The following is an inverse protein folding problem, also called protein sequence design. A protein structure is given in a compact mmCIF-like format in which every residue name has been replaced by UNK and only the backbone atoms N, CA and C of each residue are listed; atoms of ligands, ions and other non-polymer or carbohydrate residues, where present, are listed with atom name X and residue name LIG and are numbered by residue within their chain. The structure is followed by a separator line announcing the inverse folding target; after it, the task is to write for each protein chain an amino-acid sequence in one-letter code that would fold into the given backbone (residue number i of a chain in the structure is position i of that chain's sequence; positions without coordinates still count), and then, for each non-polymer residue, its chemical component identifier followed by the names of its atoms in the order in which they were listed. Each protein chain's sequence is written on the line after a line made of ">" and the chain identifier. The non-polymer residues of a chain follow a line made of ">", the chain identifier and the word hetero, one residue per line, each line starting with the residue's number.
data_IF_208447797601
#
_entry.id   IF_208447797601
#
_cell.length_a   1.000
_cell.length_b   1.000
_cell.length_c   1.000
_cell.angle_alpha   90.00
_cell.angle_beta   90.00
_cell.angle_gamma   90.00
#
_symmetry.space_group_name_H-M   'P 1'
#
loop_
_entity.id
_entity.type
_entity.pdbx_description
1 polymer ?
#
# COMPACT_ATOMS: atom_id res chain seq x y z
N UNK A 1 -36.28 78.57 44.91
CA UNK A 1 -37.15 77.97 44.48
C UNK A 1 -36.73 76.46 43.94
N UNK A 2 -37.21 75.59 44.95
CA UNK A 2 -36.70 74.23 44.66
C UNK A 2 -37.40 73.68 43.63
N UNK A 3 -37.13 72.29 43.04
CA UNK A 3 -35.70 71.28 43.44
C UNK A 3 -35.41 70.65 42.43
N UNK A 4 -34.08 69.91 42.93
CA UNK A 4 -33.48 68.44 42.13
C UNK A 4 -34.29 67.52 41.41
N UNK A 5 -33.82 66.52 41.32
CA UNK A 5 -32.34 66.10 40.93
C UNK A 5 -32.03 65.11 39.46
N UNK A 6 -31.35 64.35 39.21
CA UNK A 6 -30.72 63.24 39.85
C UNK A 6 -29.06 62.75 38.60
N UNK A 7 -28.03 61.94 39.12
CA UNK A 7 -27.77 61.14 39.18
C UNK A 7 -26.89 60.73 37.23
N UNK A 8 -25.65 60.55 37.64
CA UNK A 8 -24.63 59.81 38.34
C UNK A 8 -23.18 59.71 37.67
N UNK A 9 -22.23 60.07 38.44
CA UNK A 9 -20.84 59.07 38.47
C UNK A 9 -20.52 59.07 37.71
N UNK A 10 -18.55 59.32 37.99
CA UNK A 10 -17.51 58.98 38.01
C UNK A 10 -16.62 58.29 37.38
N UNK A 11 -15.75 58.78 36.39
CA UNK A 11 -14.66 59.13 37.24
C UNK A 11 -13.46 58.45 37.02
N UNK A 12 -12.23 58.78 36.56
CA UNK A 12 -10.64 58.32 36.63
C UNK A 12 -10.13 57.10 37.28
N UNK A 13 -9.56 56.78 36.36
CA UNK A 13 -7.71 56.50 36.64
C UNK A 13 -7.01 56.12 35.57
N UNK A 14 -6.07 56.94 35.14
CA UNK A 14 -4.54 56.54 34.71
C UNK A 14 -4.02 56.14 35.49
N UNK A 15 -2.96 55.47 35.07
CA UNK A 15 -1.72 54.88 35.65
C UNK A 15 -0.94 53.74 35.04
N UNK A 16 -0.08 54.58 34.07
CA UNK A 16 1.59 54.69 34.19
C UNK A 16 1.87 53.44 34.12
N UNK A 17 3.09 53.12 33.22
CA UNK A 17 3.89 52.26 33.10
C UNK A 17 4.72 52.39 34.31
N UNK A 18 5.85 50.93 34.50
CA UNK A 18 7.46 51.39 34.68
C UNK A 18 8.07 50.34 33.59
N UNK A 19 9.24 50.31 33.65
CA UNK A 19 9.62 49.95 32.39
C UNK A 19 10.59 48.41 32.51
N UNK A 20 11.38 47.80 31.28
CA UNK A 20 12.30 47.24 30.47
C UNK A 20 13.09 46.30 31.94
N UNK A 21 13.27 44.84 31.98
CA UNK A 21 13.67 44.17 32.69
C UNK A 21 15.10 43.45 32.66
N UNK A 22 16.30 44.26 32.87
CA UNK A 22 17.68 44.33 32.99
C UNK A 22 18.21 42.40 32.27
N UNK A 23 19.33 42.48 31.51
CA UNK A 23 19.62 41.54 30.85
C UNK A 23 20.66 41.32 32.79
N UNK A 24 20.50 39.94 32.92
CA UNK A 24 21.12 39.20 34.23
C UNK A 24 22.66 39.04 33.82
N UNK A 25 23.65 39.76 33.51
CA UNK A 25 24.82 39.07 33.26
C UNK A 25 25.65 37.91 34.65
N UNK A 26 25.58 36.76 34.38
CA UNK A 26 26.00 36.05 35.05
C UNK A 26 27.48 36.21 35.20
N UNK A 27 27.90 36.16 36.28
CA UNK A 27 29.83 36.39 36.98
C UNK A 27 29.87 35.29 36.06
N UNK A 28 31.57 35.22 35.86
CA UNK A 28 31.81 34.43 35.32
C UNK A 28 33.15 33.53 36.82
N UNK A 29 32.96 32.27 36.29
CA UNK A 29 33.81 31.78 37.47
C UNK A 29 35.36 31.49 36.99
N UNK A 30 36.51 31.31 38.18
CA UNK A 30 37.49 31.87 37.70
C UNK A 30 38.06 30.18 36.83
N UNK A 31 39.53 30.21 36.09
CA UNK A 31 39.53 29.62 35.26
C UNK A 31 40.27 27.65 36.16
N UNK A 32 40.10 26.79 34.96
CA UNK A 32 40.93 26.07 34.36
C UNK A 32 41.62 26.16 33.27
N UNK A 33 43.25 25.73 33.42
CA UNK A 33 43.77 26.10 32.64
C UNK A 33 43.96 24.60 31.67
N UNK A 34 43.78 24.77 30.43
CA UNK A 34 43.96 23.22 29.78
C UNK A 34 45.65 22.50 29.68
N UNK A 35 45.19 21.49 30.04
CA UNK A 35 46.38 20.53 30.11
C UNK A 35 46.50 20.26 28.77
N UNK A 36 47.42 20.09 28.29
CA UNK A 36 48.18 19.69 27.20
C UNK A 36 47.58 18.14 26.96
N UNK A 37 46.88 18.20 25.37
CA UNK A 37 46.40 16.99 25.31
C UNK A 37 47.94 16.31 24.32
N UNK A 38 48.05 15.46 24.73
CA UNK A 38 48.95 14.40 24.35
C UNK A 38 48.05 13.71 23.09
N UNK A 39 49.25 13.90 22.10
CA UNK A 39 48.70 13.46 20.52
C UNK A 39 48.29 12.25 20.47
N UNK A 40 47.37 12.26 20.11
CA UNK A 40 46.34 10.63 19.97
C UNK A 40 47.23 10.37 18.65
N UNK A 41 47.84 9.33 18.23
CA UNK A 41 48.52 8.65 16.93
C UNK A 41 47.67 8.84 15.72
N UNK A 42 48.18 9.16 14.56
CA UNK A 42 47.10 9.28 12.84
C UNK A 42 46.60 7.85 12.90
N UNK A 43 45.48 7.93 12.98
CA UNK A 43 44.87 6.64 12.71
C UNK A 43 45.19 6.70 11.09
N UNK A 44 45.89 5.25 10.68
CA UNK A 44 46.19 5.14 9.25
C UNK A 44 45.00 5.27 8.66
N UNK A 45 44.92 6.13 7.85
CA UNK A 45 43.36 5.84 6.64
C UNK A 45 43.97 4.61 6.04
N UNK A 46 42.89 3.46 7.14
CA UNK A 46 42.30 2.14 6.07
C UNK A 46 41.90 2.70 5.12
N UNK A 47 41.49 2.21 3.82
CA UNK A 47 41.17 2.31 2.58
C UNK A 47 40.30 1.68 2.89
N UNK A 48 38.97 2.22 3.10
CA UNK A 48 37.38 0.33 2.99
C UNK A 48 37.43 0.16 1.40
N UNK A 49 37.61 -0.98 1.54
CA UNK A 49 37.50 -1.95 0.38
C UNK A 49 35.59 -1.96 -0.16
N UNK A 50 36.03 -0.43 -1.34
CA UNK A 50 34.80 -1.34 -2.28
C UNK A 50 33.65 -0.59 -1.98
N UNK A 51 33.00 0.71 -1.85
CA UNK A 51 31.89 1.01 -1.48
C UNK A 51 31.06 1.12 -3.12
N UNK A 52 30.72 -0.03 -4.10
CA UNK A 52 30.48 0.10 -4.86
C UNK A 52 29.33 1.29 -5.13
N UNK A 53 29.69 1.99 -6.26
CA UNK A 53 28.88 3.12 -6.74
C UNK A 53 27.42 2.14 -6.63
N UNK A 54 26.30 3.19 -6.18
CA UNK A 54 24.81 2.19 -6.23
C UNK A 54 24.92 2.68 -7.91
N UNK A 55 24.14 1.41 -8.53
CA UNK A 55 23.99 1.80 -10.33
C UNK A 55 23.46 2.97 -10.25
N UNK A 56 23.43 3.87 -11.26
CA UNK A 56 22.91 4.93 -11.33
C UNK A 56 21.33 4.63 -11.60
N UNK A 57 20.51 4.98 -10.84
CA UNK A 57 18.86 4.82 -11.11
C UNK A 57 18.60 5.41 -12.40
N UNK A 58 18.05 4.15 -13.35
CA UNK A 58 17.96 4.71 -14.43
C UNK A 58 16.44 5.54 -14.28
N UNK A 59 16.16 6.32 -14.93
CA UNK A 59 15.20 7.29 -14.94
C UNK A 59 14.41 7.00 -16.25
N UNK A 60 13.58 6.26 -16.80
CA UNK A 60 13.20 5.92 -18.26
C UNK A 60 12.54 7.47 -18.97
N UNK A 61 12.78 8.02 -19.78
CA UNK A 61 12.38 9.11 -20.89
C UNK A 61 10.87 8.95 -20.68
N UNK A 62 10.45 10.27 -20.13
CA UNK A 62 8.80 10.59 -20.40
C UNK A 62 7.65 9.98 -21.40
N UNK A 63 8.14 10.00 -22.38
CA UNK A 63 7.58 9.30 -23.69
C UNK A 63 7.41 7.79 -23.65
N UNK A 64 8.26 7.36 -22.81
CA UNK A 64 8.19 5.88 -22.59
C UNK A 64 7.32 5.41 -22.16
N UNK A 65 7.01 6.15 -20.60
CA UNK A 65 6.01 6.25 -19.81
C UNK A 65 4.65 6.46 -20.11
N UNK A 66 4.49 7.73 -21.00
CA UNK A 66 3.67 7.82 -21.67
C UNK A 66 2.85 6.62 -22.63
N UNK A 67 4.16 6.20 -23.26
CA UNK A 67 3.64 4.91 -24.07
C UNK A 67 3.26 3.78 -23.28
N UNK A 68 3.44 3.63 -22.20
CA UNK A 68 3.71 2.49 -21.28
C UNK A 68 1.55 2.43 -20.80
N UNK A 69 1.66 3.82 -21.00
CA UNK A 69 -0.17 3.77 -20.15
C UNK A 69 -0.94 4.24 -20.97
N UNK A 70 -0.46 4.57 -22.70
CA UNK A 70 -1.26 4.43 -23.41
C UNK A 70 -1.12 2.60 -24.20
N UNK A 71 -0.56 1.87 -23.35
CA UNK A 71 -0.63 0.59 -23.74
C UNK A 71 -1.99 0.25 -23.16
N UNK A 72 -2.00 0.75 -21.62
CA UNK A 72 -2.76 0.02 -20.51
C UNK A 72 -4.15 0.78 -20.91
N UNK A 73 -4.56 1.89 -21.23
CA UNK A 73 -5.55 2.84 -21.48
C UNK A 73 -6.23 1.81 -22.57
N UNK A 74 -5.42 1.54 -24.20
CA UNK A 74 -5.93 1.02 -25.04
C UNK A 74 -6.39 -0.07 -24.78
N UNK A 75 -5.14 -0.66 -24.32
CA UNK A 75 -5.60 -2.37 -23.24
C UNK A 75 -6.84 -2.80 -22.39
N UNK A 76 -7.07 -1.51 -22.08
CA UNK A 76 -8.26 -1.83 -20.77
C UNK A 76 -9.64 -1.62 -21.60
N UNK A 77 -9.05 -0.89 -22.43
CA UNK A 77 -10.47 -0.69 -23.47
C UNK A 77 -10.99 -1.89 -24.44
N UNK A 78 -9.75 -2.53 -24.95
CA UNK A 78 -9.58 -3.87 -25.62
C UNK A 78 -10.46 -4.40 -24.89
N UNK A 79 -9.89 -5.07 -23.65
CA UNK A 79 -10.76 -5.85 -23.04
C UNK A 79 -12.21 -5.54 -22.32
N UNK A 80 -12.70 -4.25 -22.25
CA UNK A 80 -13.63 -4.18 -21.66
C UNK A 80 -14.89 -3.97 -23.22
N UNK A 81 -14.11 -4.17 -24.33
CA UNK A 81 -15.16 -4.22 -25.55
C UNK A 81 -15.38 -5.95 -25.54
N UNK A 82 -14.06 -6.91 -25.68
CA UNK A 82 -14.09 -8.28 -25.70
C UNK A 82 -15.05 -8.51 -24.75
N UNK A 83 -15.49 -8.00 -23.31
CA UNK A 83 -16.26 -8.44 -22.57
C UNK A 83 -17.81 -8.25 -22.96
N UNK A 84 -18.10 -7.46 -23.89
CA UNK A 84 -19.42 -7.18 -24.44
C UNK A 84 -19.30 -7.91 -25.96
N UNK A 85 -18.39 -8.86 -26.01
CA UNK A 85 -18.61 -9.26 -27.21
C UNK A 85 -18.40 -8.77 -28.19
N UNK A 86 -17.67 -7.54 -28.57
CA UNK A 86 -17.02 -6.35 -29.59
C UNK A 86 -16.29 -6.44 -29.50
N UNK A 87 -15.42 -7.53 -30.69
CA UNK A 87 -14.40 -7.66 -31.58
C UNK A 87 -13.56 -8.83 -32.41
N UNK A 88 -12.42 -8.99 -32.71
CA UNK A 88 -12.16 -10.16 -32.63
C UNK A 88 -11.64 -11.57 -31.77
N UNK A 89 -11.63 -12.39 -31.95
CA UNK A 89 -11.56 -13.62 -30.64
C UNK A 89 -9.89 -13.02 -29.95
N UNK A 90 -9.16 -12.62 -30.90
CA UNK A 90 -7.63 -12.75 -30.05
C UNK A 90 -7.32 -11.08 -29.51
N UNK A 91 -8.26 -10.39 -29.53
CA UNK A 91 -8.15 -9.19 -28.90
C UNK A 91 -7.88 -9.19 -27.44
N UNK A 92 -8.73 -9.83 -27.02
CA UNK A 92 -8.77 -9.77 -25.64
C UNK A 92 -7.00 -10.46 -25.11
N UNK A 93 -6.59 -11.70 -25.65
CA UNK A 93 -5.72 -12.24 -25.25
C UNK A 93 -4.34 -11.18 -25.67
N UNK A 94 -4.28 -10.26 -26.57
CA UNK A 94 -3.57 -9.35 -27.12
C UNK A 94 -3.31 -8.57 -26.16
N UNK A 95 -4.91 -8.06 -25.62
CA UNK A 95 -4.79 -6.53 -25.27
C UNK A 95 -4.34 -7.38 -23.29
N UNK A 96 -4.72 -8.36 -22.95
CA UNK A 96 -4.15 -8.66 -21.64
C UNK A 96 -2.67 -8.71 -21.46
N UNK A 97 -2.14 -9.86 -22.92
CA UNK A 97 -0.40 -9.45 -23.07
C UNK A 97 0.22 -8.28 -22.79
N UNK A 98 -0.58 -7.25 -23.39
CA UNK A 98 -0.21 -6.17 -23.47
C UNK A 98 -0.13 -5.11 -21.69
N UNK A 99 -0.86 -5.74 -21.08
CA UNK A 99 -1.26 -5.03 -19.86
C UNK A 99 -0.21 -5.79 -18.69
N UNK A 100 0.26 -7.15 -18.82
CA UNK A 100 0.72 -7.28 -18.15
C UNK A 100 1.68 -7.52 -18.39
N UNK A 101 2.79 -6.88 -19.40
CA UNK A 101 4.00 -6.92 -19.98
C UNK A 101 4.23 -5.32 -19.67
N UNK A 102 3.55 -4.30 -19.51
CA UNK A 102 3.25 -2.93 -19.20
C UNK A 102 3.98 -2.69 -17.05
N UNK A 103 2.68 -4.07 -16.63
CA UNK A 103 3.12 -3.61 -15.58
C UNK A 103 3.89 -4.82 -14.82
N UNK A 104 4.56 -5.86 -15.61
CA UNK A 104 6.16 -5.80 -15.33
C UNK A 104 7.21 -5.11 -15.50
N UNK A 105 7.07 -4.54 -16.23
CA UNK A 105 7.56 -2.68 -16.69
C UNK A 105 7.67 -2.07 -15.56
N UNK A 106 6.30 -1.72 -14.76
CA UNK A 106 6.26 -0.79 -14.40
C UNK A 106 6.37 -1.42 -12.57
N UNK A 107 6.20 -2.09 -12.43
CA UNK A 107 6.46 -2.99 -11.09
C UNK A 107 8.32 -3.20 -10.79
N UNK A 108 8.91 -3.66 -12.41
CA UNK A 108 10.44 -3.42 -12.03
C UNK A 108 10.89 -1.82 -12.23
N UNK A 109 10.51 -0.91 -12.95
CA UNK A 109 10.90 0.24 -12.45
C UNK A 109 11.07 0.95 -11.11
N UNK A 110 9.52 0.06 -10.46
CA UNK A 110 9.82 1.04 -8.91
C UNK A 110 10.48 -0.02 -7.80
N UNK A 111 10.47 -1.24 -8.17
CA UNK A 111 11.43 -2.57 -7.32
C UNK A 111 12.97 -1.96 -7.69
N UNK A 112 13.41 -0.99 -8.84
CA UNK A 112 15.23 -1.03 -8.87
C UNK A 112 15.39 -2.13 -9.59
N UNK A 113 14.46 -3.04 -10.49
CA UNK A 113 14.86 -4.20 -11.18
C UNK A 113 15.36 -3.91 -12.48
N UNK A 114 15.40 -4.43 -13.46
CA UNK A 114 15.92 -4.83 -14.57
C UNK A 114 15.02 -4.64 -15.52
N UNK A 115 13.62 -3.12 -15.64
CA UNK A 115 12.84 -2.97 -16.16
C UNK A 115 12.81 -3.47 -17.78
N UNK A 116 13.30 -3.57 -18.79
CA UNK A 116 13.33 -4.04 -20.06
C UNK A 116 13.32 -5.78 -19.86
N UNK A 117 14.40 -6.61 -19.05
CA UNK A 117 14.52 -7.81 -18.62
C UNK A 117 12.75 -7.87 -18.24
N UNK A 118 12.30 -7.94 -17.13
CA UNK A 118 11.17 -8.19 -16.54
C UNK A 118 9.76 -8.18 -17.81
N UNK A 119 9.80 -7.22 -18.44
CA UNK A 119 8.78 -6.84 -19.70
C UNK A 119 9.42 -7.54 -20.90
N UNK A 120 10.25 -7.93 -21.36
CA UNK A 120 10.70 -8.73 -22.45
C UNK A 120 10.40 -10.13 -21.91
N UNK A 121 10.53 -11.04 -20.34
CA UNK A 121 10.20 -11.90 -19.93
C UNK A 121 8.88 -12.36 -19.98
N UNK A 122 7.85 -11.62 -19.53
CA UNK A 122 6.96 -11.56 -19.22
C UNK A 122 6.27 -11.30 -20.60
N UNK A 123 6.29 -10.35 -21.98
CA UNK A 123 6.09 -10.98 -23.36
C UNK A 123 5.99 -12.03 -23.62
N UNK A 124 7.33 -12.46 -23.78
CA UNK A 124 7.44 -13.74 -24.17
C UNK A 124 6.87 -14.77 -23.45
N UNK A 125 6.62 -15.18 -21.81
CA UNK A 125 5.51 -16.12 -21.42
C UNK A 125 4.26 -16.24 -21.56
N UNK A 126 3.44 -14.33 -21.86
CA UNK A 126 2.21 -14.45 -21.77
C UNK A 126 1.91 -14.64 -23.55
N UNK A 127 2.86 -14.49 -24.35
CA UNK A 127 2.51 -14.66 -25.91
C UNK A 127 2.49 -16.11 -26.16
N UNK A 128 3.81 -16.99 -25.36
CA UNK A 128 3.72 -18.45 -25.60
C UNK A 128 2.80 -19.01 -25.07
N UNK A 129 1.91 -18.71 -24.21
CA UNK A 129 1.10 -19.21 -23.59
C UNK A 129 0.01 -19.01 -24.58
N UNK A 130 -0.17 -17.79 -25.07
CA UNK A 130 -1.62 -17.97 -25.64
C UNK A 130 -0.88 -18.40 -27.15
N UNK A 131 -0.04 -18.00 -27.96
CA UNK A 131 0.48 -19.41 -29.11
C UNK A 131 0.41 -20.23 -29.10
N UNK A 132 1.19 -21.09 -27.92
CA UNK A 132 0.79 -22.71 -27.61
C UNK A 132 -0.36 -22.87 -27.25
N UNK A 133 -1.18 -22.09 -26.60
CA UNK A 133 -2.25 -22.00 -25.49
C UNK A 133 -2.73 -23.15 -24.77
N UNK A 134 -4.00 -24.02 -24.36
CA UNK A 134 -3.55 -25.45 -23.50
C UNK A 134 -4.27 -24.33 -22.12
N UNK A 135 -5.03 -25.22 -21.08
CA UNK A 135 -5.61 -24.77 -20.58
C UNK A 135 -4.83 -23.98 -19.24
N UNK A 136 -3.74 -25.09 -18.55
CA UNK A 136 -2.74 -24.64 -17.80
C UNK A 136 -1.60 -23.45 -17.95
N UNK A 137 -1.33 -23.18 -19.28
CA UNK A 137 -0.76 -21.86 -20.18
C UNK A 137 -1.30 -20.72 -19.68
N UNK A 138 -2.36 -20.76 -19.99
CA UNK A 138 -3.41 -19.46 -20.15
C UNK A 138 -3.72 -19.70 -18.72
N UNK A 139 -4.35 -20.45 -17.44
CA UNK A 139 -4.46 -20.20 -15.99
C UNK A 139 -3.36 -19.78 -15.58
N UNK A 140 -1.59 -20.29 -15.89
CA UNK A 140 -0.52 -19.37 -15.26
C UNK A 140 -0.20 -18.34 -15.63
N UNK A 141 -0.56 -17.93 -16.95
CA UNK A 141 -0.45 -16.51 -17.26
C UNK A 141 -1.46 -15.28 -16.75
N UNK A 142 -2.84 -16.39 -16.19
CA UNK A 142 -4.06 -15.32 -16.16
C UNK A 142 -3.58 -15.05 -14.14
N UNK A 143 -2.89 -16.07 -13.40
CA UNK A 143 -2.35 -16.30 -12.29
C UNK A 143 -1.05 -15.26 -12.08
N UNK A 144 -0.34 -15.36 -12.77
CA UNK A 144 1.09 -14.69 -12.93
C UNK A 144 0.50 -13.31 -13.11
N UNK A 145 -0.69 -12.58 -14.17
CA UNK A 145 -1.08 -11.34 -13.90
C UNK A 145 -1.60 -10.90 -13.09
N UNK A 146 -2.35 -11.43 -12.18
CA UNK A 146 -2.84 -11.38 -11.14
C UNK A 146 -1.86 -10.82 -9.89
N UNK A 147 -0.88 -11.45 -9.88
CA UNK A 147 0.00 -11.68 -9.24
C UNK A 147 0.94 -10.37 -9.36
N UNK A 148 1.18 -9.58 -10.22
CA UNK A 148 2.34 -8.92 -11.08
C UNK A 148 1.36 -7.60 -10.46
N UNK A 149 0.27 -7.50 -11.23
CA UNK A 149 -0.78 -6.77 -11.16
C UNK A 149 -1.07 -6.25 -9.62
N UNK A 150 -1.54 -7.07 -8.79
CA UNK A 150 -1.47 -6.81 -7.75
C UNK A 150 -0.40 -6.13 -6.81
N UNK A 151 0.81 -6.93 -7.01
CA UNK A 151 1.80 -6.24 -6.41
C UNK A 151 2.25 -4.48 -7.13
N UNK A 152 1.87 -4.74 -8.13
CA UNK A 152 2.08 -3.49 -9.06
C UNK A 152 0.93 -2.12 -7.40
N UNK A 153 -0.37 -2.31 -7.95
CA UNK A 153 -0.81 -1.91 -7.42
C UNK A 153 -1.00 -1.52 -5.62
N UNK A 154 0.02 -2.05 -5.24
CA UNK A 154 0.54 -1.61 -3.85
C UNK A 154 1.68 -0.71 -3.86
N UNK A 155 3.24 -1.29 -5.08
CA UNK A 155 4.02 -0.73 -5.23
C UNK A 155 3.79 0.21 -6.22
N UNK A 156 2.77 0.88 -6.82
CA UNK A 156 2.14 2.26 -7.00
C UNK A 156 1.88 3.51 -6.07
N UNK A 157 1.26 3.12 -4.54
CA UNK A 157 1.07 4.13 -3.56
C UNK A 157 1.94 4.87 -3.46
N UNK A 158 1.21 5.76 -3.13
CA UNK A 158 2.63 7.06 -2.49
C UNK A 158 2.63 7.21 -0.74
N UNK A 159 3.25 8.38 -0.34
CA UNK A 159 2.99 8.13 1.15
C UNK A 159 1.78 9.06 1.51
N UNK A 160 1.36 8.96 2.08
CA UNK A 160 -0.21 9.71 2.95
C UNK A 160 -0.40 10.40 3.70
N UNK A 161 0.30 11.26 4.44
CA UNK A 161 0.27 12.50 5.34
C UNK A 161 -1.22 12.36 6.17
N UNK A 162 -2.42 12.47 5.15
CA UNK A 162 -3.88 12.17 5.91
C UNK A 162 -4.95 11.19 5.08
N UNK A 163 -5.65 10.66 6.37
CA UNK A 163 -6.69 10.15 5.46
C UNK A 163 -6.68 9.81 4.52
N UNK A 164 -7.59 11.02 4.50
CA UNK A 164 -8.40 11.17 2.56
C UNK A 164 -7.47 10.55 1.34
N UNK A 165 -6.41 11.32 1.66
CA UNK A 165 -5.05 11.55 0.63
C UNK A 165 -4.75 9.18 0.76
N UNK A 166 -4.99 8.59 1.98
CA UNK A 166 -4.37 7.36 2.22
C UNK A 166 -5.91 6.88 1.41
N UNK A 167 -7.32 7.38 1.64
CA UNK A 167 -7.94 6.63 0.98
C UNK A 167 -8.09 6.93 -0.59
N UNK A 168 -7.39 8.28 -1.04
CA UNK A 168 -7.22 7.72 -2.59
C UNK A 168 -6.08 7.26 -3.00
N UNK A 169 -5.31 6.91 -2.61
CA UNK A 169 -4.11 5.98 -2.74
C UNK A 169 -4.37 4.54 -2.81
N UNK A 170 -5.72 3.83 -1.52
CA UNK A 170 -6.24 2.78 -1.71
C UNK A 170 -6.93 2.13 -3.11
N UNK A 171 -8.06 3.61 -3.61
CA UNK A 171 -8.65 3.56 -4.08
C UNK A 171 -8.18 3.38 -5.98
N UNK A 172 -6.87 4.06 -5.96
CA UNK A 172 -5.84 4.10 -7.20
C UNK A 172 -5.56 2.41 -7.44
N UNK A 173 -4.95 1.99 -6.37
CA UNK A 173 -4.54 0.77 -6.01
C UNK A 173 -5.52 -0.20 -6.08
N UNK A 174 -7.01 0.06 -5.44
CA UNK A 174 -8.28 -0.99 -6.39
C UNK A 174 -8.41 -0.65 -7.83
N UNK A 175 -8.41 0.82 -8.24
CA UNK A 175 -8.47 0.65 -9.99
C UNK A 175 -7.43 0.06 -10.97
N UNK A 176 -6.40 -0.24 -10.62
CA UNK A 176 -5.17 -0.82 -10.80
C UNK A 176 -5.41 -2.64 -10.81
N UNK A 177 -6.22 -2.43 -9.82
CA UNK A 177 -6.78 -3.86 -9.51
C UNK A 177 -8.16 -4.18 -10.42
N UNK A 178 -8.28 -3.72 -10.40
CA UNK A 178 -9.21 -4.04 -11.92
C UNK A 178 -9.00 -3.91 -13.36
N UNK A 179 -8.43 -3.09 -13.66
CA UNK A 179 -7.71 -3.51 -14.85
C UNK A 179 -7.23 -4.77 -14.60
N UNK A 180 -6.20 -4.73 -14.02
CA UNK A 180 -5.49 -6.41 -13.64
C UNK A 180 -6.56 -7.86 -13.83
N UNK A 181 -7.86 -7.68 -13.29
CA UNK A 181 -9.21 -8.19 -13.27
C UNK A 181 -9.51 -8.88 -15.16
N UNK A 182 -9.43 -7.16 -15.60
CA UNK A 182 -10.00 -7.56 -16.88
C UNK A 182 -9.04 -8.33 -17.66
N UNK A 183 -7.58 -8.40 -17.62
CA UNK A 183 -6.17 -8.64 -18.27
C UNK A 183 -6.59 -9.88 -17.88
N UNK A 184 -6.90 -10.14 -16.44
CA UNK A 184 -6.89 -11.87 -16.29
C UNK A 184 -7.73 -12.54 -16.84
N UNK A 185 -8.61 -12.04 -16.85
CA UNK A 185 -10.27 -13.02 -17.69
C UNK A 185 -9.64 -12.96 -19.33
N UNK A 186 -9.05 -11.97 -19.57
CA UNK A 186 -8.87 -12.01 -21.22
C UNK A 186 -7.74 -13.08 -21.40
N UNK A 187 -7.38 -14.20 -20.43
CA UNK A 187 -6.68 -14.90 -21.34
C UNK A 187 -7.40 -16.22 -20.92
N UNK A 188 -8.55 -15.96 -20.47
CA UNK A 188 -9.68 -17.08 -20.25
C UNK A 188 -9.26 -18.20 -19.54
N UNK A 189 -8.66 -18.26 -18.41
CA UNK A 189 -8.51 -19.28 -17.59
C UNK A 189 -9.24 -20.42 -17.27
N UNK A 190 -8.91 -21.68 -17.55
CA UNK A 190 -10.09 -22.57 -16.43
C UNK A 190 -8.98 -23.29 -15.16
N UNK A 191 -9.75 -22.52 -14.24
CA UNK A 191 -9.27 -22.44 -13.13
C UNK A 191 -10.24 -23.14 -11.89
N UNK A 192 -10.40 -23.94 -11.06
CA UNK A 192 -10.45 -23.63 -9.74
C UNK A 192 -10.67 -22.42 -8.69
N UNK A 193 -11.52 -21.80 -8.35
CA UNK A 193 -11.71 -20.51 -8.37
C UNK A 193 -10.76 -20.26 -6.34
N UNK A 194 -11.05 -21.62 -5.33
CA UNK A 194 -10.13 -21.39 -4.58
C UNK A 194 -8.75 -21.65 -4.60
N UNK A 195 -8.29 -22.45 -5.39
CA UNK A 195 -6.93 -22.63 -5.10
C UNK A 195 -5.99 -21.44 -6.10
N UNK A 196 -6.84 -21.15 -7.20
CA UNK A 196 -6.31 -19.84 -7.92
C UNK A 196 -6.08 -18.50 -6.92
N UNK A 197 -7.31 -18.09 -6.07
CA UNK A 197 -6.94 -17.46 -4.85
C UNK A 197 -6.08 -17.35 -3.90
N UNK A 198 -6.21 -18.61 -3.36
CA UNK A 198 -4.90 -18.93 -2.80
C UNK A 198 -3.38 -18.97 -3.09
N UNK A 199 -3.64 -19.40 -4.00
CA UNK A 199 -2.11 -19.44 -5.01
C UNK A 199 -1.42 -18.00 -5.38
N UNK A 200 -2.67 -17.47 -5.68
CA UNK A 200 -2.23 -15.85 -5.82
C UNK A 200 -2.08 -15.09 -5.28
N UNK A 201 -2.63 -15.22 -4.31
CA UNK A 201 -2.32 -14.08 -2.68
C UNK A 201 -0.95 -15.03 -2.41
N UNK A 202 -0.86 -16.22 -1.93
CA UNK A 202 0.85 -16.64 -1.65
C UNK A 202 1.85 -15.98 -2.53
N UNK A 203 1.67 -16.45 -4.14
CA UNK A 203 2.91 -15.86 -4.91
C UNK A 203 3.02 -14.46 -4.69
N UNK A 204 1.64 -13.83 -4.44
CA UNK A 204 2.44 -12.46 -4.79
C UNK A 204 2.72 -11.42 -3.12
N UNK A 205 2.57 -12.70 -2.49
CA UNK A 205 3.07 -12.65 -0.73
C UNK A 205 4.30 -12.10 -0.87
N UNK A 206 4.36 -13.37 -1.54
CA UNK A 206 6.08 -14.14 -1.35
C UNK A 206 7.01 -12.80 -2.37
N UNK A 207 6.34 -12.41 -3.82
CA UNK A 207 7.25 -11.39 -4.53
C UNK A 207 7.19 -9.73 -4.04
N UNK A 208 5.83 -9.89 -2.97
CA UNK A 208 5.90 -7.80 -2.24
C UNK A 208 6.96 -8.30 -1.30
N UNK A 209 7.15 -9.08 -0.65
CA UNK A 209 8.26 -9.28 0.72
C UNK A 209 9.17 -9.32 -0.06
N UNK A 210 9.88 -9.97 -1.25
CA UNK A 210 11.14 -9.93 -1.43
C UNK A 210 11.57 -8.58 -2.65
N UNK A 211 10.43 -8.14 -2.81
CA UNK A 211 11.24 -6.28 -2.91
C UNK A 211 10.84 -5.91 -1.73
N UNK A 212 10.24 -5.55 -1.38
CA UNK A 212 10.64 -4.63 0.02
C UNK A 212 11.78 -5.10 0.85
N UNK A 213 11.85 -6.49 1.07
CA UNK A 213 13.33 -6.83 1.76
C UNK A 213 14.48 -5.90 0.72
N UNK A 214 14.11 -5.93 -0.62
CA UNK A 214 14.97 -5.63 -1.49
C UNK A 214 15.14 -3.72 -1.53
N UNK A 215 13.84 -3.32 -1.52
CA UNK A 215 13.99 -1.81 -1.37
C UNK A 215 14.37 -0.73 -0.43
N UNK A 216 14.72 -1.17 0.98
CA UNK A 216 15.44 -0.78 1.58
C UNK A 216 14.60 -0.19 3.24
N UNK A 217 14.34 -1.72 3.54
CA UNK A 217 13.82 -2.18 5.24
C UNK A 217 15.20 -2.99 5.61
N UNK A 218 15.20 -3.82 4.91
CA UNK A 218 16.10 -5.49 5.53
C UNK A 218 15.43 -5.81 6.52
N UNK A 219 16.03 -6.32 7.36
CA UNK A 219 15.26 -6.65 9.04
C UNK A 219 15.68 -5.54 9.85
N UNK A 220 16.92 -4.93 9.76
CA UNK A 220 17.00 -4.07 10.28
C UNK A 220 16.43 -2.46 10.22
N UNK A 221 15.55 -2.08 9.07
CA UNK A 221 14.78 -1.29 9.18
C UNK A 221 13.35 -1.62 10.32
N UNK A 222 13.28 -2.77 10.07
CA UNK A 222 12.37 -3.38 11.13
C UNK A 222 12.79 -3.17 12.59
N UNK A 223 11.96 -1.78 12.78
CA UNK A 223 12.41 -1.87 14.40
C UNK A 223 11.42 -2.62 14.52
N UNK A 224 10.89 -2.63 16.30
CA UNK A 224 10.11 -3.15 17.67
C UNK A 224 8.86 -2.95 16.69
N UNK A 225 8.22 -1.94 16.51
CA UNK A 225 6.93 -1.32 15.73
C UNK A 225 6.65 -2.35 14.76
N UNK A 226 7.53 -2.26 13.32
CA UNK A 226 7.35 -2.73 12.42
C UNK A 226 7.38 -4.29 12.84
N UNK A 227 8.33 -4.95 13.46
CA UNK A 227 8.18 -6.71 13.83
C UNK A 227 6.64 -6.57 14.58
N UNK A 228 6.35 -6.23 15.66
CA UNK A 228 4.92 -6.19 15.97
C UNK A 228 3.96 -6.12 15.18
N UNK A 229 3.81 -5.03 13.55
CA UNK A 229 3.29 -4.61 13.33
C UNK A 229 2.70 -5.82 12.19
N UNK A 230 3.84 -6.55 11.87
CA UNK A 230 4.40 -8.00 10.70
C UNK A 230 3.69 -9.01 11.42
N UNK A 231 4.32 -9.24 12.28
CA UNK A 231 3.81 -10.22 13.41
C UNK A 231 2.30 -10.68 13.71
N UNK A 232 1.47 -8.92 13.50
CA UNK A 232 0.41 -9.03 14.35
C UNK A 232 -0.39 -9.69 12.34
N UNK A 233 -0.43 -8.95 11.39
CA UNK A 233 -0.39 -9.29 9.99
C UNK A 233 -0.52 -10.35 9.73
N UNK A 234 0.69 -11.09 10.20
CA UNK A 234 0.64 -12.10 9.96
C UNK A 234 -0.07 -13.30 10.56
N UNK A 235 -0.40 -12.94 12.15
CA UNK A 235 -1.07 -13.69 13.18
C UNK A 235 -2.06 -13.56 12.64
N UNK A 236 -2.67 -12.52 12.20
CA UNK A 236 -4.14 -12.47 11.52
C UNK A 236 -4.35 -13.26 10.21
N UNK A 237 -3.66 -13.49 9.25
CA UNK A 237 -3.46 -13.89 8.24
C UNK A 237 -3.78 -15.18 8.41
N UNK A 238 -2.41 -15.56 9.50
CA UNK A 238 -2.24 -17.48 10.11
C UNK A 238 -3.71 -17.82 10.64
N UNK A 239 -4.00 -16.65 11.44
CA UNK A 239 -5.59 -17.14 12.13
C UNK A 239 -7.00 -17.20 11.55
N UNK A 240 -6.68 -16.50 10.37
CA UNK A 240 -7.78 -15.85 8.88
C UNK A 240 -7.85 -17.42 8.66
N UNK A 241 -6.86 -18.00 8.20
CA UNK A 241 -6.58 -19.66 7.38
C UNK A 241 -7.03 -20.43 8.05
N UNK A 242 -6.18 -20.25 9.46
CA UNK A 242 -6.62 -22.05 10.11
C UNK A 242 -7.50 -21.52 11.07
N UNK A 243 -8.90 -20.96 11.07
CA UNK A 243 -10.02 -20.73 11.02
C UNK A 243 -11.09 -21.36 10.02
N UNK A 244 -10.19 -20.51 9.12
CA UNK A 244 -11.40 -21.71 7.76
C UNK A 244 -10.92 -22.65 7.88
N UNK A 245 -9.93 -23.38 7.94
CA UNK A 245 -9.34 -24.64 8.17
C UNK A 245 -10.17 -25.65 9.36
N UNK A 246 -10.19 -25.11 10.42
CA UNK A 246 -10.60 -25.44 11.42
C UNK A 246 -12.12 -25.85 11.65
N UNK A 247 -12.52 -24.95 10.83
CA UNK A 247 -14.50 -24.74 11.00
C UNK A 247 -14.24 -25.49 10.02
N UNK A 248 -13.71 -25.66 8.64
CA UNK A 248 -13.94 -26.78 7.84
C UNK A 248 -13.58 -28.30 8.05
N UNK A 249 -12.71 -28.86 9.31
CA UNK A 249 -12.20 -29.98 9.38
C UNK A 249 -12.99 -30.62 10.84
N UNK A 250 -13.25 -29.63 11.70
CA UNK A 250 -13.76 -29.89 12.73
C UNK A 250 -15.24 -28.83 13.39
N UNK A 251 -15.30 -27.91 12.49
CA UNK A 251 -16.94 -27.05 12.63
C UNK A 251 -18.19 -28.59 12.85
N UNK A 252 -19.11 -28.32 13.85
CA UNK A 252 -19.93 -29.32 13.76
C UNK A 252 -20.42 -29.05 12.67
N UNK A 253 -21.49 -29.48 11.97
CA UNK A 253 -22.66 -29.16 10.70
C UNK A 253 -23.64 -28.28 10.97
N UNK A 254 -24.25 -27.91 12.50
CA UNK A 254 -24.17 -26.98 12.73
C UNK A 254 -24.38 -25.40 12.45
N UNK A 255 -23.01 -25.14 12.98
CA UNK A 255 -22.03 -24.16 12.70
C UNK A 255 -22.02 -23.68 11.29
N UNK A 256 -21.71 -24.08 10.46
CA UNK A 256 -21.11 -24.89 9.06
C UNK A 256 -22.68 -23.74 8.48
N UNK A 257 -23.79 -25.03 8.53
CA UNK A 257 -25.02 -24.06 8.23
C UNK A 257 -25.10 -23.33 8.31
N UNK A 258 -25.03 -22.73 10.08
CA UNK A 258 -25.66 -21.27 10.90
C UNK A 258 -24.70 -19.95 9.60
N UNK A 259 -23.40 -20.43 9.37
CA UNK A 259 -22.44 -19.35 9.04
C UNK A 259 -22.84 -19.33 7.32
N UNK A 260 -23.27 -20.41 6.49
CA UNK A 260 -23.74 -20.39 5.28
C UNK A 260 -24.86 -19.99 5.02
N UNK A 261 -25.74 -19.81 6.16
CA UNK A 261 -27.58 -19.49 5.89
C UNK A 261 -27.21 -17.88 6.03
N UNK A 262 -26.45 -17.47 7.02
CA UNK A 262 -26.22 -16.33 7.28
C UNK A 262 -25.65 -15.54 6.14
N UNK A 263 -24.14 -16.19 5.38
CA UNK A 263 -24.26 -15.90 3.82
C UNK A 263 -25.04 -15.76 3.38
N UNK A 264 -25.83 -16.66 2.82
CA UNK A 264 -26.87 -16.76 1.93
C UNK A 264 -27.92 -15.74 1.92
N UNK A 265 -28.82 -15.39 3.19
CA UNK A 265 -29.09 -14.41 3.97
C UNK A 265 -28.79 -13.06 3.62
N UNK A 266 -27.96 -12.54 3.80
CA UNK A 266 -26.95 -11.65 3.14
C UNK A 266 -26.74 -11.23 1.98
N UNK A 267 -26.27 -12.45 1.30
CA UNK A 267 -25.94 -12.48 -0.54
C UNK A 267 -27.68 -12.04 -0.98
N UNK A 268 -28.84 -12.98 -0.31
CA UNK A 268 -30.33 -12.29 -0.74
C UNK A 268 -30.31 -11.00 -0.93
N UNK A 269 -29.78 -10.28 0.69
CA UNK A 269 -30.30 -8.96 1.18
C UNK A 269 -29.45 -7.72 0.37
N UNK A 270 -28.19 -8.17 0.16
CA UNK A 270 -27.28 -7.00 -0.19
C UNK A 270 -26.44 -7.38 -1.89
N UNK A 271 -26.84 -8.48 -2.48
CA UNK A 271 -26.50 -9.17 -3.77
C UNK A 271 -25.28 -10.05 -3.59
N UNK A 272 -24.27 -9.70 -2.80
CA UNK A 272 -22.89 -9.87 -2.74
C UNK A 272 -22.11 -9.66 -1.52
N UNK A 273 -21.56 -10.92 -0.60
CA UNK A 273 -20.87 -10.33 0.44
C UNK A 273 -19.74 -10.47 0.42
N UNK A 274 -19.19 -9.23 1.22
CA UNK A 274 -17.74 -8.92 1.31
C UNK A 274 -17.07 -10.14 1.73
N UNK A 275 -15.69 -10.05 0.62
CA UNK A 275 -14.75 -10.77 1.41
C UNK A 275 -13.68 -10.36 2.65
N UNK A 276 -14.02 -11.46 3.50
CA UNK A 276 -13.49 -10.89 4.71
C UNK A 276 -12.23 -10.60 5.06
N UNK A 277 -11.02 -11.68 3.97
CA UNK A 277 -9.83 -11.13 4.26
C UNK A 277 -9.00 -9.85 3.42
N UNK A 278 -9.67 -9.73 2.80
CA UNK A 278 -9.83 -7.92 2.02
C UNK A 278 -10.09 -6.80 2.72
N UNK A 279 -11.48 -7.37 4.05
CA UNK A 279 -12.06 -6.19 4.77
C UNK A 279 -11.02 -5.63 6.23
N UNK A 280 -10.48 -7.38 6.22
CA UNK A 280 -9.97 -7.35 7.86
C UNK A 280 -8.48 -7.08 7.62
N UNK A 281 -7.91 -7.06 6.47
CA UNK A 281 -6.29 -7.10 6.41
C UNK A 281 -5.96 -6.57 5.46
N UNK A 282 -6.51 -6.71 3.90
CA UNK A 282 -5.80 -5.95 2.59
C UNK A 282 -6.16 -4.55 2.69
N UNK A 283 -7.12 -4.16 2.85
CA UNK A 283 -7.15 -2.61 2.81
C UNK A 283 -6.97 -2.16 3.75
N UNK A 284 -7.09 -2.07 5.01
CA UNK A 284 -6.46 -1.49 6.49
C UNK A 284 -5.15 -1.84 6.31
N UNK A 285 -4.37 -2.87 5.89
CA UNK A 285 -3.02 -2.40 5.58
C UNK A 285 -2.47 -1.53 4.36
N UNK A 286 -3.03 -1.55 3.53
CA UNK A 286 -2.68 -0.18 2.58
C UNK A 286 -3.21 0.91 3.02
N UNK A 287 -4.12 1.07 3.92
CA UNK A 287 -4.54 2.54 4.40
C UNK A 287 -3.70 2.93 5.04
N UNK A 288 -3.49 2.28 6.39
CA UNK A 288 -2.63 2.47 7.41
C UNK A 288 -1.18 2.33 6.83
N UNK A 289 -0.65 1.59 6.09
CA UNK A 289 0.68 1.02 5.40
C UNK A 289 1.14 2.72 4.36
N UNK A 290 -0.04 3.29 3.95
CA UNK A 290 0.24 4.74 3.12
C UNK A 290 0.37 5.82 4.57
N UNK A 291 -0.03 5.72 5.42
CA UNK A 291 -0.07 6.50 6.27
C UNK A 291 1.35 6.51 7.19
N UNK A 292 1.69 4.95 7.10
CA UNK A 292 3.07 4.98 7.99
C UNK A 292 3.67 5.70 7.37
N UNK A 293 3.68 5.07 6.10
CA UNK A 293 5.21 5.38 5.04
C UNK A 293 5.60 6.82 5.39
N UNK A 294 4.86 7.78 5.28
CA UNK A 294 4.86 9.44 5.30
C UNK A 294 5.32 9.48 6.46
N UNK A 295 5.85 8.82 7.65
CA UNK A 295 6.53 9.01 8.65
C UNK A 295 7.57 8.16 9.00
N UNK A 296 7.55 6.97 8.59
CA UNK A 296 8.42 5.87 8.69
C UNK A 296 8.41 4.92 7.57
N UNK A 297 10.02 4.65 7.42
CA UNK A 297 10.06 3.30 6.46
C UNK A 297 9.75 2.20 6.59
N UNK A 298 8.82 1.62 7.60
CA UNK A 298 8.60 0.50 8.40
C UNK A 298 7.36 0.46 7.50
N UNK A 299 6.13 1.73 7.22
CA UNK A 299 5.32 1.50 6.19
C UNK A 299 5.18 0.79 5.24
N UNK A 300 6.05 0.43 4.58
CA UNK A 300 6.32 -0.35 3.39
C UNK A 300 5.92 -2.05 3.91
N UNK A 301 6.72 -2.51 5.33
CA UNK A 301 5.98 -3.62 5.87
C UNK A 301 4.33 -3.77 5.98
N UNK A 302 3.90 -3.05 6.53
CA UNK A 302 2.60 -2.87 6.25
C UNK A 302 2.20 -2.81 5.07
N UNK A 303 2.14 -2.00 3.98
CA UNK A 303 1.93 -1.75 2.56
C UNK A 303 1.96 -3.25 2.07
N UNK A 304 3.46 -4.25 2.58
CA UNK A 304 2.86 -5.23 2.25
C UNK A 304 1.64 -6.25 1.96
N UNK A 305 1.16 -6.30 3.29
CA UNK A 305 -0.49 -6.91 3.51
C UNK A 305 -1.32 -6.52 2.60
N UNK A 306 -0.96 -5.37 1.71
CA UNK A 306 -2.11 -4.73 0.93
C UNK A 306 -2.23 -5.43 -0.29
N UNK A 307 -1.89 -6.34 -0.89
CA UNK A 307 -1.64 -7.41 -1.66
C UNK A 307 -2.74 -8.46 -1.25
N UNK A 308 -3.16 -8.22 -0.02
CA UNK A 308 -4.56 -9.38 0.41
C UNK A 308 -5.48 -8.79 -0.33
N UNK A 309 -5.48 -7.26 -0.25
CA UNK A 309 -6.98 -6.54 -1.16
C UNK A 309 -6.71 -6.24 -2.57
N UNK A 310 -5.56 -6.49 -3.42
CA UNK A 310 -5.04 -6.10 -4.54
C UNK A 310 -5.42 -6.86 -5.15
N UNK A 311 -4.91 -8.60 -4.59
CA UNK A 311 -4.84 -9.43 -5.56
C UNK A 311 -6.21 -10.35 -5.81
N UNK A 312 -7.00 -10.49 -4.02
CA UNK A 312 -8.74 -10.86 -4.14
C UNK A 312 -9.46 -10.16 -5.07
N UNK A 313 -9.01 -8.78 -5.34
CA UNK A 313 -9.35 -7.45 -6.21
C UNK A 313 -9.15 -8.38 -7.59
N UNK A 314 -8.28 -8.39 -7.99
CA UNK A 314 -7.56 -8.82 -9.51
C UNK A 314 -7.63 -10.31 -10.20
N UNK A 315 -8.37 -10.94 -9.36
CA UNK A 315 -8.70 -12.27 -9.32
C UNK A 315 -10.75 -12.26 -9.31
N UNK A 316 -10.71 -11.46 -8.67
CA UNK A 316 -12.30 -11.11 -8.47
C UNK A 316 -13.34 -11.20 -9.75
N UNK A 317 -13.40 -11.20 -11.13
CA UNK A 317 -13.78 -11.44 -12.13
C UNK A 317 -13.34 -12.67 -13.02
N UNK A 318 -12.06 -13.41 -12.44
CA UNK A 318 -11.99 -15.25 -13.00
C UNK A 318 -12.69 -16.66 -12.53
N UNK A 319 -13.88 -15.88 -11.36
CA UNK A 319 -14.62 -16.92 -10.95
C UNK A 319 -16.15 -16.48 -12.02
N UNK A 320 -16.32 -17.67 -12.66
CA UNK A 320 -17.46 -17.83 -13.64
C UNK A 320 -18.61 -17.47 -13.42
N UNK A 321 -18.90 -18.08 -11.68
CA UNK A 321 -19.94 -18.21 -11.24
C UNK A 321 -20.48 -16.95 -11.02
N UNK A 322 -20.56 -15.61 -10.70
CA UNK A 322 -20.55 -14.82 -10.27
C UNK A 322 -20.89 -13.60 -11.66
N UNK A 323 -21.85 -13.14 -11.55
CA UNK A 323 -22.32 -11.64 -12.56
C UNK A 323 -21.05 -10.66 -11.93
N UNK A 324 -20.94 -9.80 -13.42
CA UNK A 324 -20.38 -8.92 -13.10
C UNK A 324 -20.37 -7.34 -11.98
N UNK A 325 -21.52 -7.87 -11.79
CA UNK A 325 -22.54 -6.72 -10.89
C UNK A 325 -22.12 -7.06 -9.69
N UNK A 326 -22.27 -8.67 -8.88
CA UNK A 326 -21.94 -9.17 -7.99
C UNK A 326 -20.76 -9.08 -7.84
N UNK A 327 -19.74 -8.76 -8.56
CA UNK A 327 -18.24 -9.12 -8.60
C UNK A 327 -17.63 -7.64 -8.13
N UNK A 328 -18.37 -6.51 -8.86
CA UNK A 328 -18.33 -5.25 -8.46
C UNK A 328 -18.77 -4.47 -7.15
N UNK A 329 -19.99 -5.02 -6.85
CA UNK A 329 -20.35 -4.93 -5.05
C UNK A 329 -19.93 -5.47 -4.24
N UNK A 330 -19.14 -6.85 -4.50
CA UNK A 330 -18.38 -7.46 -3.34
C UNK A 330 -17.15 -6.85 -3.49
N UNK A 331 -16.49 -6.16 -4.33
CA UNK A 331 -15.46 -5.03 -4.46
C UNK A 331 -15.53 -3.71 -3.78
N UNK A 332 -16.70 -3.39 -3.85
CA UNK A 332 -17.25 -2.08 -3.16
C UNK A 332 -17.68 -2.23 -1.48
N UNK A 333 -18.10 -3.55 -1.16
CA UNK A 333 -18.45 -3.52 0.07
C UNK A 333 -17.10 -3.77 1.17
N UNK A 334 -16.57 -4.67 0.21
CA UNK A 334 -15.16 -5.09 0.88
C UNK A 334 -14.15 -3.42 1.21
N UNK A 335 -14.07 -2.36 -0.10
CA UNK A 335 -13.36 -1.89 0.15
C UNK A 335 -13.93 -0.55 1.02
N UNK A 336 -15.13 -0.31 1.06
CA UNK A 336 -15.60 0.58 2.31
C UNK A 336 -15.85 -0.12 3.81
N UNK A 337 -16.16 -1.15 4.33
CA UNK A 337 -15.77 -1.27 5.14
C UNK A 337 -14.46 -1.52 6.06
N UNK A 338 -13.16 -2.18 4.61
CA UNK A 338 -12.01 -1.95 5.07
C UNK A 338 -11.37 -0.43 5.17
N UNK A 339 -11.56 0.15 4.69
CA UNK A 339 -11.64 1.66 4.93
C UNK A 339 -11.69 2.35 6.29
N UNK A 340 -12.94 2.28 6.74
CA UNK A 340 -13.70 2.33 7.57
C UNK A 340 -12.64 1.80 9.04
N UNK A 341 -12.51 0.44 8.37
CA UNK A 341 -11.41 -0.40 9.89
C UNK A 341 -10.00 0.15 9.49
N UNK A 342 -9.82 0.23 8.36
CA UNK A 342 -8.33 1.41 8.71
C UNK A 342 -8.19 2.83 9.25
N UNK A 343 -9.08 3.41 9.27
CA UNK A 343 -9.53 4.71 9.72
C UNK A 343 -9.78 4.11 11.30
N UNK A 344 -9.76 2.95 11.74
CA UNK A 344 -9.91 3.20 13.19
C UNK A 344 -8.10 2.63 13.83
N UNK A 345 -7.82 2.07 12.70
CA UNK A 345 -6.38 1.57 13.33
C UNK A 345 -5.51 2.65 13.00
N UNK A 346 -5.98 3.37 12.08
CA UNK A 346 -4.89 4.71 12.30
C UNK A 346 -5.40 5.91 13.42
N UNK A 347 -6.61 5.71 13.98
CA UNK A 347 -7.14 6.65 15.41
C UNK A 347 -6.47 5.23 16.46
N UNK A 348 -6.70 4.62 16.24
CA UNK A 348 -6.01 4.01 17.51
C UNK A 348 -4.45 3.64 17.68
N UNK A 349 -3.42 3.78 16.78
CA UNK A 349 -2.02 4.03 16.24
C UNK A 349 -1.67 5.22 17.04
N UNK A 350 -2.27 6.46 16.48
CA UNK A 350 -2.23 7.89 16.96
C UNK A 350 -2.70 8.29 18.70
N UNK A 351 -3.67 7.31 18.91
CA UNK A 351 -4.17 6.72 20.18
C UNK A 351 -2.84 6.82 21.10
N UNK A 352 -2.45 5.52 21.06
CA UNK A 352 -1.35 4.83 21.28
C UNK A 352 0.32 5.70 21.56
N UNK A 353 -0.04 6.13 20.01
CA UNK A 353 1.68 6.57 19.30
C UNK A 353 1.62 8.25 19.61
N UNK A 354 0.65 8.72 19.38
CA UNK A 354 0.32 10.32 20.40
C UNK A 354 1.36 11.04 21.10
N UNK A 355 2.71 11.11 20.61
CA UNK A 355 3.76 11.71 21.72
C UNK A 355 3.16 13.12 22.18
N UNK A 356 3.08 13.31 23.65
CA UNK A 356 2.66 14.34 24.39
C UNK A 356 4.19 15.04 24.10
N UNK A 357 4.19 16.22 22.83
CA UNK A 357 5.41 17.12 23.39
C UNK A 357 6.43 17.20 22.04
N UNK A 358 6.81 18.86 22.23
CA UNK A 358 7.32 19.46 20.82
C UNK A 358 8.84 18.18 20.82
N UNK A 359 9.72 18.20 21.58
CA UNK A 359 10.52 17.11 21.47
C UNK A 359 10.54 16.05 20.47
N UNK A 360 9.48 15.10 20.96
CA UNK A 360 8.86 13.68 20.47
C UNK A 360 8.36 14.19 18.76
N UNK A 361 8.18 15.30 18.33
CA UNK A 361 7.64 15.88 17.32
C UNK A 361 9.02 15.82 16.57
N UNK A 362 9.87 16.67 16.56
CA UNK A 362 10.96 16.83 16.36
C UNK A 362 12.05 15.62 16.13
N UNK A 363 12.37 14.43 17.10
CA UNK A 363 12.61 13.64 16.64
C UNK A 363 12.05 12.55 15.22
N UNK A 364 10.68 13.17 15.30
CA UNK A 364 10.14 11.95 14.22
C UNK A 364 10.39 12.82 12.72
N UNK A 365 10.50 13.80 13.23
CA UNK A 365 10.69 14.87 12.33
C UNK A 365 12.41 14.69 11.21
N UNK A 366 13.39 14.42 12.34
CA UNK A 366 14.43 14.06 12.13
C UNK A 366 14.39 12.64 12.07
N UNK A 367 13.56 11.93 12.18
CA UNK A 367 13.79 10.29 11.05
C UNK A 367 13.15 10.52 10.64
N UNK A 368 11.94 11.56 9.90
CA UNK A 368 11.26 11.67 8.68
C UNK A 368 12.34 11.60 7.60
N UNK A 369 11.82 10.66 6.51
CA UNK A 369 12.50 10.10 5.36
C UNK A 369 12.92 11.10 4.48
N UNK A 370 13.85 10.98 3.49
CA UNK A 370 13.96 11.78 2.09
C UNK A 370 13.13 11.43 1.47
N UNK A 371 11.79 12.22 0.94
CA UNK A 371 10.88 12.43 0.02
C UNK A 371 11.30 11.30 -0.87
N UNK A 372 10.04 10.38 -0.89
CA UNK A 372 9.67 8.85 -1.93
C UNK A 372 9.81 9.52 -3.51
N UNK A 373 10.05 9.50 -4.59
CA UNK A 373 9.79 10.01 -5.36
C UNK A 373 8.33 9.88 -5.63
N UNK A 374 7.60 11.04 -6.04
CA UNK A 374 6.57 11.14 -6.43
C UNK A 374 6.25 9.89 -7.51
N UNK A 375 4.58 9.36 -7.60
CA UNK A 375 4.46 8.16 -8.63
C UNK A 375 5.00 8.68 -10.66
N UNK A 376 5.45 10.21 -10.19
CA UNK A 376 5.49 10.91 -11.68
C UNK A 376 6.68 11.25 -11.13
N UNK A 377 7.88 10.80 -10.70
CA UNK A 377 8.91 11.64 -10.73
C UNK A 377 9.94 11.63 -11.88
N UNK A 378 9.71 10.82 -12.49
CA UNK A 378 9.95 9.60 -13.80
C UNK A 378 9.52 10.93 -15.31
N UNK A 379 8.61 11.73 -15.05
CA UNK A 379 8.06 12.21 -16.06
C UNK A 379 8.38 13.72 -16.05
#
# INVERSE_FOLDING_TARGET
>A
MSPRPADRARGKRAAERPPSRLTRVRPAAPRRSPRPTEAAPAAATETAPGVTQPAEAYTPPAWLLTAWWVVIGAGTVALLLSAFDVGPAWMSSAASVGVVTAFSWLLATRAAGRAFVSALVALGLATTAVVVGGEVLLSGASLMTCVVGGVYAVMATVPAVTFGRAVRETLIASGISVITALAAVGFEPSVSVERYDIASVLLALVLAVAIVFRLGAGLHGLGRRGLIAVAFALGVMVATVAYAELLQRYGSQDMITTVLDFVDATRDRIIAFPRPLVVLLGIPALVWGTHLRARRRQGWWVCTFGVAATVPMAAGLVAADSSYLEAALRAAYSLLLGLGLGYLVIRADLALTGSRGAGARRAEEAEALRPEPSRFAEL
#
